data_IF_015518287399
#
_entry.id   IF_015518287399
#
_cell.length_a   1.000
_cell.length_b   1.000
_cell.length_c   1.000
_cell.angle_alpha   90.00
_cell.angle_beta   90.00
_cell.angle_gamma   90.00
#
_symmetry.space_group_name_H-M   'P 1'
#
loop_
_entity.id
_entity.type
_entity.pdbx_description
1 polymer ?
#
# COMPACT_ATOMS: atom_id res chain seq x y z
N UNK A 1 11.53 -4.34 -9.30
CA UNK A 1 10.24 -5.69 -8.48
C UNK A 1 11.39 -6.96 -7.86
N UNK A 2 12.49 -7.23 -8.39
CA UNK A 2 13.27 -8.24 -7.53
C UNK A 2 13.32 -7.64 -5.95
N UNK A 3 13.58 -5.93 -5.88
CA UNK A 3 13.99 -5.21 -4.81
C UNK A 3 12.69 -5.53 -3.82
N UNK A 4 11.78 -4.73 -4.55
CA UNK A 4 10.26 -4.83 -3.65
C UNK A 4 9.55 -6.68 -3.22
N UNK A 5 10.36 -7.76 -3.75
CA UNK A 5 9.82 -8.77 -3.30
C UNK A 5 10.60 -9.13 -2.38
N UNK A 6 12.21 -8.55 -2.07
CA UNK A 6 13.40 -8.48 -0.99
C UNK A 6 12.49 -7.84 0.31
N UNK A 7 12.46 -6.80 -0.05
CA UNK A 7 11.67 -6.24 0.91
C UNK A 7 10.55 -6.32 1.90
N UNK A 8 9.41 -6.71 0.86
CA UNK A 8 8.25 -7.79 1.10
C UNK A 8 8.50 -8.96 2.06
N UNK A 9 9.48 -9.75 1.59
CA UNK A 9 9.87 -10.89 2.34
C UNK A 9 10.60 -10.75 4.08
N UNK A 10 11.27 -9.11 3.52
CA UNK A 10 11.75 -8.86 4.95
C UNK A 10 10.51 -8.31 5.90
N UNK A 11 9.45 -7.99 5.20
CA UNK A 11 8.72 -6.77 6.32
C UNK A 11 7.34 -8.30 6.99
N UNK A 12 7.49 -9.35 5.88
CA UNK A 12 6.79 -10.42 6.50
C UNK A 12 7.59 -10.88 7.49
N UNK A 13 8.79 -11.34 7.44
CA UNK A 13 9.58 -11.84 8.72
C UNK A 13 9.81 -11.17 9.94
N UNK A 14 9.54 -9.77 9.88
CA UNK A 14 9.72 -8.60 10.81
C UNK A 14 8.26 -8.96 11.68
N UNK A 15 7.58 -8.90 11.32
CA UNK A 15 6.17 -9.08 11.26
C UNK A 15 6.21 -10.41 12.15
N UNK A 16 6.12 -11.00 11.51
CA UNK A 16 6.23 -12.47 12.49
C UNK A 16 7.03 -12.97 13.36
N UNK A 17 8.09 -12.21 13.59
CA UNK A 17 8.85 -12.34 14.57
C UNK A 17 8.40 -11.67 15.64
N UNK A 18 8.03 -10.68 15.68
CA UNK A 18 7.28 -10.01 16.40
C UNK A 18 6.06 -10.56 17.00
N UNK A 19 5.43 -11.06 16.25
CA UNK A 19 4.08 -11.81 16.80
C UNK A 19 4.36 -12.84 17.44
N UNK A 20 5.56 -13.74 16.98
CA UNK A 20 5.98 -14.68 17.49
C UNK A 20 6.84 -14.32 18.52
N UNK A 21 7.54 -13.90 19.09
CA UNK A 21 8.49 -13.12 20.08
C UNK A 21 7.59 -12.61 21.81
N UNK A 22 6.31 -11.47 21.02
CA UNK A 22 5.53 -11.05 21.79
C UNK A 22 4.55 -11.90 22.72
N UNK A 23 3.62 -12.38 21.62
CA UNK A 23 2.50 -12.65 21.61
C UNK A 23 2.48 -14.37 21.69
N UNK A 24 3.66 -15.25 21.29
CA UNK A 24 3.21 -16.82 21.28
C UNK A 24 2.95 -17.18 20.35
N UNK A 25 2.84 -16.45 18.83
CA UNK A 25 1.62 -16.24 18.23
C UNK A 25 2.34 -16.37 16.79
N UNK A 26 1.38 -17.45 15.36
CA UNK A 26 2.62 -17.39 14.53
C UNK A 26 1.92 -17.21 13.18
N UNK A 27 2.09 -16.84 11.62
CA UNK A 27 1.06 -16.58 10.70
C UNK A 27 0.45 -17.89 10.47
N UNK A 28 -1.23 -17.31 10.44
CA UNK A 28 -2.15 -18.11 10.59
C UNK A 28 -2.93 -18.11 11.68
N UNK A 29 -2.96 -18.16 12.80
CA UNK A 29 -3.43 -18.07 13.67
C UNK A 29 -4.64 -17.14 14.17
N UNK A 30 -4.21 -16.01 13.64
CA UNK A 30 -5.91 -15.27 13.37
C UNK A 30 -6.25 -15.01 11.49
N UNK A 31 -7.08 -14.95 11.26
CA UNK A 31 -7.47 -14.59 10.21
C UNK A 31 -7.01 -13.02 9.95
N UNK A 32 -6.90 -13.06 8.59
CA UNK A 32 -6.29 -12.39 7.43
C UNK A 32 -7.09 -11.76 6.56
N UNK A 33 -7.11 -10.22 6.42
CA UNK A 33 -7.80 -9.74 5.24
C UNK A 33 -7.43 -9.96 4.09
N UNK A 34 -7.94 -10.68 2.65
CA UNK A 34 -7.69 -10.90 1.50
C UNK A 34 -7.41 -10.22 -0.16
N UNK A 35 -7.73 -8.71 0.83
CA UNK A 35 -8.10 -7.71 -0.15
C UNK A 35 -7.13 -7.35 -1.12
N UNK A 36 -6.03 -7.24 -0.57
CA UNK A 36 -4.87 -7.37 -2.13
C UNK A 36 -4.83 -7.96 -2.54
N UNK A 37 -4.87 -9.58 -2.16
CA UNK A 37 -4.72 -10.48 -2.88
C UNK A 37 -5.70 -11.02 -3.79
N UNK A 38 -7.18 -10.27 -3.49
CA UNK A 38 -8.29 -10.56 -4.42
C UNK A 38 -8.00 -9.81 -5.55
N UNK A 39 -6.97 -8.23 -5.34
CA UNK A 39 -7.23 -7.93 -6.23
C UNK A 39 -6.49 -7.75 -7.39
N UNK A 40 -5.05 -8.37 -6.98
CA UNK A 40 -4.13 -9.76 -7.54
C UNK A 40 -4.97 -10.20 -8.46
N UNK A 41 -5.70 -11.45 -7.95
CA UNK A 41 -6.85 -12.67 -9.14
C UNK A 41 -7.35 -11.47 -10.21
N UNK A 42 -8.18 -10.86 -9.62
CA UNK A 42 -9.00 -9.59 -10.44
C UNK A 42 -7.61 -9.20 -11.52
N UNK A 43 -6.88 -8.57 -11.41
CA UNK A 43 -5.84 -8.43 -12.31
C UNK A 43 -5.17 -8.86 -13.18
N UNK A 44 -5.62 -9.94 -13.26
CA UNK A 44 -4.18 -11.12 -13.44
C UNK A 44 -4.01 -11.15 -15.31
N UNK A 45 -4.72 -10.87 -15.67
CA UNK A 45 -5.14 -10.46 -17.14
C UNK A 45 -4.97 -9.14 -17.76
N UNK A 46 -4.64 -8.76 -16.52
CA UNK A 46 -4.59 -6.72 -17.47
C UNK A 46 -3.28 -6.30 -16.23
N UNK A 47 -2.45 -6.26 -17.04
CA UNK A 47 -0.92 -5.48 -16.65
C UNK A 47 -0.80 -4.07 -16.09
N UNK A 48 -1.92 -2.89 -16.62
CA UNK A 48 -1.94 -1.63 -16.53
C UNK A 48 -3.05 -1.60 -15.25
N UNK A 49 -4.36 -2.52 -15.41
CA UNK A 49 -5.01 -2.68 -13.78
C UNK A 49 -3.92 -3.38 -13.08
N UNK A 50 -3.83 -4.07 -12.94
CA UNK A 50 -2.67 -4.09 -12.10
C UNK A 50 -1.84 -3.36 -11.11
N UNK A 51 -1.32 -2.33 -12.13
CA UNK A 51 0.19 -1.58 -11.82
C UNK A 51 -1.09 -0.04 -11.48
N UNK A 52 -2.18 0.07 -11.99
CA UNK A 52 -2.91 1.06 -11.35
C UNK A 52 -3.89 0.83 -9.61
N UNK A 53 -3.90 -0.67 -9.38
CA UNK A 53 -4.53 -1.41 -8.77
C UNK A 53 -4.21 -1.97 -7.20
N UNK A 54 -3.07 -2.36 -7.81
CA UNK A 54 -2.30 -3.49 -6.79
C UNK A 54 -1.16 -2.21 -5.91
N UNK A 55 -0.22 -1.60 -6.24
CA UNK A 55 1.02 -0.80 -6.16
C UNK A 55 0.47 0.27 -5.86
N UNK A 56 -0.66 0.67 -6.68
CA UNK A 56 -0.80 2.39 -6.73
C UNK A 56 -1.99 2.47 -5.81
N UNK A 57 -2.57 1.81 -5.47
CA UNK A 57 -4.19 1.79 -4.70
C UNK A 57 -3.95 0.43 -3.40
N UNK A 58 -3.72 -0.09 -3.02
CA UNK A 58 -3.62 -1.29 -2.45
C UNK A 58 -2.66 -0.72 -1.55
N UNK A 59 -1.07 -0.73 -2.10
CA UNK A 59 -0.47 -0.42 -1.16
C UNK A 59 -0.24 0.98 -0.60
N UNK A 60 -0.61 1.93 -1.23
CA UNK A 60 -1.09 3.61 -1.20
C UNK A 60 -1.60 3.38 -0.27
N UNK A 61 -2.49 2.74 0.58
CA UNK A 61 -3.37 2.59 1.67
C UNK A 61 -2.57 2.51 3.02
N UNK A 62 -1.50 1.32 3.01
CA UNK A 62 -0.98 1.26 3.58
C UNK A 62 -0.10 2.54 4.53
N UNK A 63 0.37 3.25 2.76
CA UNK A 63 1.04 4.83 3.49
C UNK A 63 0.02 5.45 4.10
N UNK A 64 -1.14 5.56 4.35
CA UNK A 64 -1.70 6.00 4.94
C UNK A 64 -2.54 5.50 6.47
N UNK A 65 -2.63 4.41 6.30
CA UNK A 65 -3.14 3.63 7.98
C UNK A 65 -1.92 3.48 8.42
N UNK A 66 -0.96 3.24 8.25
CA UNK A 66 1.29 3.12 8.55
C UNK A 66 0.70 3.89 10.34
N UNK A 67 0.72 5.39 9.67
CA UNK A 67 0.96 6.54 10.83
C UNK A 67 -0.36 6.53 12.21
N UNK A 68 -1.44 5.96 11.18
CA UNK A 68 -2.64 6.50 12.61
C UNK A 68 -2.62 4.85 13.11
N UNK A 69 -2.09 3.37 12.74
CA UNK A 69 -1.38 2.47 13.58
C UNK A 69 -0.57 2.91 14.92
N UNK A 70 0.21 3.55 14.12
CA UNK A 70 1.70 3.77 14.90
C UNK A 70 1.18 4.73 15.99
N UNK A 71 0.11 5.53 16.06
CA UNK A 71 0.04 6.31 17.11
C UNK A 71 -1.10 6.17 17.96
N UNK A 72 -1.99 4.65 17.70
CA UNK A 72 -2.59 4.04 18.75
C UNK A 72 -1.94 3.11 19.56
N UNK A 73 -0.92 2.40 18.90
CA UNK A 73 0.57 1.55 19.32
C UNK A 73 0.98 2.39 20.59
N UNK A 74 1.32 3.55 20.12
CA UNK A 74 2.28 4.90 20.49
C UNK A 74 1.16 5.46 22.45
N UNK A 75 0.02 5.27 21.82
CA UNK A 75 -0.34 5.66 22.77
C UNK A 75 -1.31 4.50 24.04
N UNK A 76 -0.64 3.46 23.65
CA UNK A 76 -0.86 2.25 25.04
C UNK A 76 0.12 2.01 25.75
N UNK A 77 1.66 2.84 25.54
CA UNK A 77 3.27 2.88 26.35
C UNK A 77 3.09 1.38 26.47
N UNK A 78 2.95 0.17 26.30
CA UNK A 78 3.00 -1.07 25.53
C UNK A 78 4.38 -1.01 25.77
N UNK A 79 5.39 -1.99 26.07
CA UNK A 79 6.93 -2.04 25.30
C UNK A 79 6.62 -3.21 23.80
N UNK A 80 5.96 -3.86 23.55
CA UNK A 80 5.99 -5.10 22.48
C UNK A 80 4.94 -3.91 21.78
N UNK A 81 4.03 -3.00 21.78
CA UNK A 81 3.79 -1.97 21.05
C UNK A 81 4.73 -1.04 20.29
N UNK A 82 5.55 -0.74 21.44
CA UNK A 82 6.17 0.18 20.83
C UNK A 82 7.52 -0.39 19.62
N UNK A 83 8.13 -1.77 20.04
CA UNK A 83 9.04 -2.80 19.24
C UNK A 83 7.94 -2.78 17.98
N UNK A 84 6.47 -2.74 17.87
CA UNK A 84 6.07 -2.82 16.51
C UNK A 84 5.72 -1.61 15.86
N UNK A 85 5.83 -0.73 16.61
CA UNK A 85 6.00 0.91 15.73
C UNK A 85 7.35 1.12 15.08
N UNK A 86 8.42 0.44 15.35
CA UNK A 86 10.19 0.87 15.15
C UNK A 86 9.89 -0.28 13.74
N UNK A 87 9.38 -1.45 14.07
CA UNK A 87 8.95 -2.23 12.59
C UNK A 87 8.32 -1.36 11.57
N UNK A 88 7.34 -1.04 11.54
CA UNK A 88 6.23 -0.32 10.91
C UNK A 88 7.14 1.16 10.65
N UNK A 89 8.05 1.47 11.34
CA UNK A 89 8.75 3.23 10.96
C UNK A 89 9.70 2.21 9.42
N UNK A 90 9.89 1.05 9.21
CA UNK A 90 10.71 0.11 8.06
C UNK A 90 10.27 0.45 7.54
N UNK A 91 8.81 -0.70 7.62
CA UNK A 91 7.91 -0.99 6.34
C UNK A 91 7.38 0.55 5.67
N UNK A 92 6.71 1.41 6.61
CA UNK A 92 6.46 2.62 6.21
C UNK A 92 7.47 3.75 4.66
N UNK A 93 8.48 3.41 5.34
CA UNK A 93 10.14 4.09 4.43
C UNK A 93 10.21 3.42 3.35
N UNK A 94 9.80 2.09 2.86
CA UNK A 94 10.03 1.16 2.50
C UNK A 94 9.09 1.07 0.78
N UNK A 95 7.60 0.95 1.68
CA UNK A 95 6.42 1.62 1.26
C UNK A 95 6.07 2.17 0.24
N UNK A 96 7.30 3.48 0.45
CA UNK A 96 6.80 4.39 -0.53
C UNK A 96 8.04 4.43 -1.79
N UNK A 97 8.78 3.60 -1.61
CA UNK A 97 9.30 3.08 -2.82
C UNK A 97 8.66 1.96 -3.92
N UNK A 98 8.14 1.04 -3.09
CA UNK A 98 7.24 0.08 -3.72
C UNK A 98 5.81 0.81 -4.54
N UNK A 99 5.18 2.01 -3.70
CA UNK A 99 4.09 2.65 -4.52
C UNK A 99 5.07 3.61 -5.68
N UNK A 100 6.10 4.04 -5.53
CA UNK A 100 6.49 5.14 -6.73
C UNK A 100 7.27 3.86 -7.86
N UNK A 101 7.25 2.61 -7.29
CA UNK A 101 7.61 1.54 -8.66
C UNK A 101 6.15 1.70 -9.99
N UNK A 102 5.18 1.23 -8.84
CA UNK A 102 3.45 1.37 -9.26
C UNK A 102 3.46 2.36 -10.50
N UNK A 103 3.68 3.66 -9.56
CA UNK A 103 3.15 4.90 -10.49
C UNK A 103 4.12 4.98 -11.56
N UNK A 104 4.99 4.59 -11.57
CA UNK A 104 6.18 4.87 -12.75
C UNK A 104 5.49 3.81 -13.88
N UNK A 105 5.20 2.62 -13.19
CA UNK A 105 5.13 1.41 -14.20
C UNK A 105 3.79 1.72 -15.11
N UNK A 106 2.84 1.96 -14.19
CA UNK A 106 1.11 2.71 -14.67
C UNK A 106 1.18 3.43 -15.58
N UNK A 107 2.06 5.21 -15.31
CA UNK A 107 2.06 5.47 -16.06
C UNK A 107 3.28 5.83 -17.60
N UNK A 108 3.99 4.57 -17.54
CA UNK A 108 4.57 4.43 -18.47
C UNK A 108 3.65 3.27 -19.64
N UNK A 109 3.00 2.53 -18.77
CA UNK A 109 1.59 1.89 -19.58
C UNK A 109 0.74 3.05 -20.27
N UNK A 110 0.29 3.89 -19.44
CA UNK A 110 -0.62 4.93 -20.24
C UNK A 110 0.27 5.75 -21.58
N UNK A 111 1.35 5.79 -21.09
CA UNK A 111 2.02 6.35 -22.02
C UNK A 111 2.13 6.17 -23.46
N UNK A 112 2.20 4.63 -23.24
CA UNK A 112 3.21 3.43 -24.15
C UNK A 112 1.61 3.08 -25.19
N UNK A 113 0.68 3.33 -24.73
CA UNK A 113 -0.72 2.48 -25.11
C UNK A 113 -1.43 4.33 -25.64
N UNK A 114 -1.12 5.90 -25.05
CA UNK A 114 -2.01 6.76 -25.59
C UNK A 114 -3.10 6.73 -24.90
N UNK A 115 -3.00 6.79 -23.38
CA UNK A 115 -3.89 6.81 -22.74
C UNK A 115 -3.73 8.05 -21.64
N UNK A 116 -4.66 8.49 -20.97
CA UNK A 116 -4.31 10.01 -20.24
C UNK A 116 -5.10 8.49 -18.72
N UNK A 117 -3.71 8.98 -17.74
CA UNK A 117 -3.93 8.02 -16.73
C UNK A 117 -4.94 8.82 -15.44
N UNK A 118 -5.50 9.45 -15.15
CA UNK A 118 -6.87 10.03 -14.19
C UNK A 118 -7.50 9.64 -14.60
N UNK A 119 -8.33 9.66 -16.24
CA UNK A 119 -9.64 8.96 -16.16
C UNK A 119 -9.76 7.90 -16.70
N UNK A 120 -8.37 6.82 -17.24
CA UNK A 120 -8.41 5.75 -16.92
C UNK A 120 -8.31 5.00 -15.69
N UNK A 121 -7.57 5.39 -14.44
CA UNK A 121 -7.81 5.05 -13.29
C UNK A 121 -9.24 4.81 -12.92
N UNK A 122 -9.67 5.79 -12.61
CA UNK A 122 -11.36 5.98 -12.89
C UNK A 122 -12.27 4.89 -13.41
N UNK A 123 -12.25 4.65 -14.56
CA UNK A 123 -12.29 3.63 -15.15
C UNK A 123 -12.26 2.17 -14.70
N UNK A 124 -10.86 2.15 -14.41
CA UNK A 124 -9.82 0.41 -13.54
C UNK A 124 -10.92 0.57 -12.32
N UNK A 125 -10.80 1.41 -11.42
CA UNK A 125 -10.99 1.61 -10.33
C UNK A 125 -12.69 1.13 -10.17
N UNK A 126 -13.42 1.59 -11.40
CA UNK A 126 -14.49 1.48 -11.35
C UNK A 126 -14.52 -0.07 -11.87
N UNK A 127 -14.44 -0.81 -12.60
CA UNK A 127 -14.11 -1.88 -13.06
C UNK A 127 -14.00 -3.44 -12.31
N UNK A 128 -12.88 -2.53 -11.88
CA UNK A 128 -12.63 -4.16 -10.89
C UNK A 128 -13.04 -3.66 -9.46
N UNK A 129 -14.14 -3.15 -9.15
CA UNK A 129 -14.40 -3.05 -7.81
C UNK A 129 -13.52 -2.42 -6.51
N UNK A 130 -12.79 -1.46 -7.08
CA UNK A 130 -11.19 -0.87 -6.02
C UNK A 130 -11.95 -0.11 -5.13
N UNK A 131 -11.03 -0.83 -3.42
CA UNK A 131 -11.84 -0.37 -2.79
C UNK A 131 -11.78 1.29 -2.58
N UNK A 132 -13.03 1.97 -2.64
CA UNK A 132 -13.06 3.90 -2.25
C UNK A 132 -11.61 4.27 -1.60
N UNK A 133 -11.30 5.11 -1.43
CA UNK A 133 -9.82 5.72 -1.15
C UNK A 133 -10.44 6.59 0.02
N UNK A 134 -10.10 7.04 1.52
CA UNK A 134 -10.82 7.24 2.54
C UNK A 134 -9.42 8.52 2.83
N UNK A 135 -10.09 9.75 3.47
CA UNK A 135 -9.11 10.36 4.20
C UNK A 135 -9.21 9.75 5.84
N UNK A 136 -7.89 9.88 6.31
CA UNK A 136 -6.86 11.30 6.09
C UNK A 136 -5.51 10.33 5.16
N UNK A 137 -5.22 11.76 4.13
CA UNK A 137 -4.17 10.85 3.62
C UNK A 137 -3.03 11.15 4.04
N UNK A 138 -1.59 10.54 4.17
CA UNK A 138 -0.23 10.89 4.49
C UNK A 138 0.16 11.61 3.20
N UNK A 139 -0.05 12.80 2.92
CA UNK A 139 0.07 13.59 1.55
C UNK A 139 1.48 13.75 1.36
N UNK A 140 2.84 13.87 2.31
CA UNK A 140 3.74 13.72 2.05
C UNK A 140 4.19 12.25 1.68
N UNK A 141 3.97 11.15 2.22
CA UNK A 141 4.54 9.85 1.46
C UNK A 141 3.82 9.67 0.00
N UNK A 142 2.66 9.71 -0.53
CA UNK A 142 2.45 9.84 -1.37
C UNK A 142 2.56 10.75 -2.91
N UNK A 143 3.04 12.19 -2.15
CA UNK A 143 3.86 12.90 -3.50
C UNK A 143 5.05 12.45 -3.24
N UNK A 144 5.72 11.90 -2.34
CA UNK A 144 7.29 11.36 -2.48
C UNK A 144 7.03 9.99 -3.16
N UNK A 145 6.17 9.20 -3.48
CA UNK A 145 5.66 8.02 -4.07
C UNK A 145 5.84 8.36 -5.58
N UNK A 146 5.33 9.81 -5.68
CA UNK A 146 5.21 9.90 -7.39
C UNK A 146 3.94 10.72 -7.77
N UNK A 147 2.82 10.85 -6.66
CA UNK A 147 1.53 11.26 -6.91
C UNK A 147 1.69 12.48 -7.21
N UNK A 148 1.12 13.25 -8.09
CA UNK A 148 1.01 14.41 -8.46
C UNK A 148 0.09 15.24 -7.40
N UNK A 149 0.08 16.35 -7.49
CA UNK A 149 -1.14 17.80 -6.63
C UNK A 149 -2.11 16.93 -7.16
N UNK A 150 -2.35 17.71 -8.67
CA UNK A 150 -3.82 17.10 -8.71
C UNK A 150 -4.57 15.61 -8.71
N UNK A 151 -3.26 14.94 -8.57
CA UNK A 151 -4.39 13.23 -8.23
C UNK A 151 -4.45 13.72 -7.10
N UNK A 152 -3.84 14.12 -6.08
CA UNK A 152 -4.37 14.60 -4.13
C UNK A 152 -5.77 15.18 -4.40
N UNK A 153 -5.46 16.24 -4.91
CA UNK A 153 -6.81 17.28 -5.31
C UNK A 153 -8.09 16.20 -5.72
N UNK A 154 -7.87 15.61 -6.17
CA UNK A 154 -8.98 14.60 -7.10
C UNK A 154 -8.80 13.64 -5.56
N UNK A 155 -8.07 13.06 -5.21
CA UNK A 155 -8.58 12.19 -3.77
C UNK A 155 -9.08 12.59 -2.84
N UNK A 156 -8.96 14.05 -2.49
CA UNK A 156 -9.71 14.24 -1.66
C UNK A 156 -11.06 15.07 -1.68
N UNK A 157 -11.36 14.79 -2.99
CA UNK A 157 -12.74 15.31 -3.50
C UNK A 157 -13.92 14.27 -4.02
N UNK A 158 -13.35 12.95 -3.91
CA UNK A 158 -14.06 11.81 -4.17
C UNK A 158 -13.90 10.85 -2.80
#
# INVERSE_FOLDING_TARGET
WLQVAAEEAKHFRLLRKHLQQQHGKDYGDYPAHQGQWTMCEKTAGDITARMALVPRTMEARGLDATPQIQNKLRNTHAPDALAAVEILDIILREEVGHVAIGNHWYRWLCEKNGLDPVPLYQELATRYEAPRMRPPFNESARLAAGFTVTEMDWLKQN
#
